data_IF_648547526969
#
_entry.id   IF_648547526969
#
_cell.length_a   1.000
_cell.length_b   1.000
_cell.length_c   1.000
_cell.angle_alpha   90.00
_cell.angle_beta   90.00
_cell.angle_gamma   90.00
#
_symmetry.space_group_name_H-M   'P 1'
#
loop_
_entity.id
_entity.type
_entity.pdbx_description
1 polymer ?
#
# COMPACT_ATOMS: atom_id res chain seq x y z
N UNK A 1 -0.32 -9.19 -4.61
CA UNK A 1 -0.49 -7.79 -3.71
C UNK A 1 -0.24 -6.70 -4.61
N UNK A 2 0.97 -6.63 -5.15
CA UNK A 2 0.89 -6.06 -6.57
C UNK A 2 0.13 -6.14 -7.34
N UNK A 3 -0.51 -7.28 -7.79
CA UNK A 3 -1.58 -7.61 -9.32
C UNK A 3 -2.67 -6.44 -8.47
N UNK A 4 -3.04 -6.65 -7.18
CA UNK A 4 -4.52 -5.75 -6.51
C UNK A 4 -4.40 -4.22 -6.43
N UNK A 5 -2.86 -3.76 -6.77
CA UNK A 5 -2.51 -2.54 -6.82
C UNK A 5 -2.65 -1.85 -8.08
N UNK A 6 -1.98 -2.87 -8.92
CA UNK A 6 -2.38 -2.58 -10.48
C UNK A 6 -3.53 -2.91 -11.25
N UNK A 7 -4.48 -3.81 -10.69
CA UNK A 7 -5.99 -3.91 -11.11
C UNK A 7 -6.44 -2.38 -10.36
N UNK A 8 -6.12 -1.44 -9.01
CA UNK A 8 -6.82 -0.90 -9.10
C UNK A 8 -6.32 0.52 -9.73
N UNK A 9 -5.53 0.67 -10.87
CA UNK A 9 -4.85 1.52 -11.30
C UNK A 9 -3.73 2.66 -10.92
N UNK A 10 -3.16 1.68 -9.62
CA UNK A 10 -2.20 2.60 -9.21
C UNK A 10 -0.88 2.16 -9.41
N UNK A 11 0.30 2.46 -9.51
CA UNK A 11 1.63 2.56 -9.91
C UNK A 11 2.02 2.14 -8.02
N UNK A 12 2.52 0.48 -8.10
CA UNK A 12 3.28 0.27 -7.28
C UNK A 12 4.54 0.74 -6.58
N UNK A 13 4.84 1.29 -7.20
CA UNK A 13 6.20 2.61 -6.41
C UNK A 13 5.60 3.85 -5.88
N UNK A 14 4.11 4.13 -6.65
CA UNK A 14 3.70 5.31 -5.76
C UNK A 14 2.83 5.02 -4.35
N UNK A 15 2.80 3.52 -4.03
CA UNK A 15 2.19 3.34 -2.51
C UNK A 15 3.45 3.59 -1.62
N UNK A 16 2.85 4.06 -0.70
CA UNK A 16 3.54 4.06 0.68
C UNK A 16 4.57 3.17 0.77
N UNK A 17 5.97 3.09 1.56
CA UNK A 17 6.60 2.70 2.02
C UNK A 17 6.26 1.80 3.18
N UNK A 18 5.66 2.69 3.89
CA UNK A 18 4.84 2.12 5.18
C UNK A 18 4.15 0.95 4.96
N UNK A 19 3.30 0.99 3.86
CA UNK A 19 2.32 -0.34 3.36
C UNK A 19 3.47 -1.24 3.36
N UNK A 20 4.46 -0.94 2.01
CA UNK A 20 5.39 -2.61 1.80
C UNK A 20 6.26 -3.13 3.21
N UNK A 21 6.36 -2.01 4.26
CA UNK A 21 7.18 -2.45 5.28
C UNK A 21 6.25 -3.83 6.28
N UNK A 22 4.22 -2.96 6.06
CA UNK A 22 3.44 -3.68 7.18
C UNK A 22 3.35 -5.21 6.04
N UNK A 23 3.09 -4.43 5.05
CA UNK A 23 2.40 -6.20 3.95
C UNK A 23 3.47 -6.93 4.40
N UNK A 24 5.14 -6.82 4.57
CA UNK A 24 6.46 -7.59 4.52
C UNK A 24 6.11 -8.35 6.03
N UNK A 25 5.93 -7.40 7.54
CA UNK A 25 5.63 -8.08 8.32
C UNK A 25 4.30 -9.33 8.81
N UNK A 26 3.44 -8.57 7.93
CA UNK A 26 2.53 -9.38 7.73
C UNK A 26 2.38 -10.82 7.36
N UNK A 27 3.26 -10.80 6.33
CA UNK A 27 3.45 -12.41 5.69
C UNK A 27 4.34 -12.71 6.31
N UNK A 28 5.49 -12.58 7.12
CA UNK A 28 6.36 -13.08 8.08
C UNK A 28 5.03 -13.61 8.78
N UNK A 29 4.25 -13.15 9.54
CA UNK A 29 3.99 -13.45 11.07
C UNK A 29 2.92 -14.39 10.54
N UNK A 30 2.51 -15.01 9.01
CA UNK A 30 1.41 -15.40 8.69
C UNK A 30 0.26 -15.48 8.46
N UNK A 31 0.03 -14.19 8.88
CA UNK A 31 -1.26 -12.99 8.98
C UNK A 31 -1.66 -12.41 7.67
N UNK A 32 -3.31 -12.75 7.08
CA UNK A 32 -3.43 -12.06 5.77
C UNK A 32 -3.57 -10.92 5.81
N UNK A 33 -2.98 -10.38 4.54
CA UNK A 33 -2.48 -9.27 4.46
C UNK A 33 -4.03 -7.97 3.92
N UNK A 34 -4.24 -6.77 4.39
CA UNK A 34 -5.16 -6.10 4.38
C UNK A 34 -4.61 -5.40 2.94
N UNK A 35 -5.90 -5.68 2.10
CA UNK A 35 -6.21 -4.96 0.74
C UNK A 35 -5.87 -3.20 0.51
N UNK A 36 -4.85 -3.19 -0.03
CA UNK A 36 -4.30 -1.52 -0.61
C UNK A 36 -5.63 -1.01 -1.41
N UNK A 37 -6.20 0.51 -0.52
CA UNK A 37 -7.55 0.79 -1.24
C UNK A 37 -6.96 2.46 -1.95
N UNK A 38 -7.73 2.98 -2.60
CA UNK A 38 -7.31 4.06 -3.28
C UNK A 38 -7.71 4.83 -2.56
N UNK A 39 -8.77 4.89 -1.17
CA UNK A 39 -8.90 6.09 -0.26
C UNK A 39 -7.41 5.83 0.16
N UNK A 40 -7.03 4.75 1.01
CA UNK A 40 -5.35 4.89 2.01
C UNK A 40 -4.62 5.60 0.50
N UNK A 41 -4.43 5.07 -0.60
CA UNK A 41 -3.58 5.88 -1.64
C UNK A 41 -3.54 7.56 -1.79
N UNK A 42 -5.30 7.72 -2.09
CA UNK A 42 -5.26 9.27 -1.92
C UNK A 42 -4.45 9.59 -0.02
N UNK A 43 -5.19 9.18 0.85
CA UNK A 43 -4.58 9.70 1.98
C UNK A 43 -2.83 9.71 2.30
N UNK A 44 -2.72 9.29 1.54
CA UNK A 44 -0.47 9.25 1.54
C UNK A 44 -0.24 9.84 0.76
N UNK A 45 -1.04 10.54 -0.41
CA UNK A 45 -0.50 11.59 -1.49
C UNK A 45 -0.35 12.44 -0.88
N UNK A 46 -1.63 13.21 0.08
CA UNK A 46 -1.59 14.07 0.67
C UNK A 46 -1.03 14.34 1.95
N UNK A 47 -0.22 13.45 2.31
CA UNK A 47 0.41 13.14 3.52
C UNK A 47 2.06 13.63 2.75
N UNK A 48 2.11 12.98 1.58
CA UNK A 48 3.50 12.97 0.72
C UNK A 48 3.82 14.94 0.51
N UNK A 49 2.61 15.14 -0.08
CA UNK A 49 2.76 16.68 -0.51
C UNK A 49 2.62 17.61 0.71
N UNK A 50 2.30 17.01 2.09
CA UNK A 50 2.70 17.95 2.79
C UNK A 50 4.22 18.03 3.82
N UNK A 51 5.36 17.07 2.79
CA UNK A 51 6.49 17.01 3.48
C UNK A 51 7.18 17.62 2.82
#
# INVERSE_FOLDING_TARGET
AIDTIEAQDIDPTEVSPDYWRHLHHRLEARQQPDAYTKARHRAWLRRRALQ
#
